data_IF_148832605712
#
_entry.id   IF_148832605712
#
_cell.length_a   1.000
_cell.length_b   1.000
_cell.length_c   1.000
_cell.angle_alpha   90.00
_cell.angle_beta   90.00
_cell.angle_gamma   90.00
#
_symmetry.space_group_name_H-M   'P 1'
#
loop_
_entity.id
_entity.type
_entity.pdbx_description
1 polymer ?
#
# COMPACT_ATOMS: atom_id res chain seq x y z
N UNK A 1 13.64 14.67 6.45
CA UNK A 1 12.37 13.58 6.21
C UNK A 1 13.52 12.21 5.93
N UNK A 2 13.89 12.27 4.88
CA UNK A 2 14.77 10.79 4.41
C UNK A 2 16.55 10.79 5.63
N UNK A 3 16.85 11.83 5.68
CA UNK A 3 18.00 11.73 6.29
C UNK A 3 17.91 11.73 7.89
N UNK A 4 16.67 12.08 8.06
CA UNK A 4 16.28 12.05 9.78
C UNK A 4 15.65 10.52 10.06
N UNK A 5 15.17 10.18 8.66
CA UNK A 5 14.51 8.42 8.84
C UNK A 5 15.71 7.64 9.03
N UNK A 6 17.20 7.81 8.38
CA UNK A 6 18.24 6.92 8.47
C UNK A 6 18.83 6.96 9.80
N UNK A 7 18.69 8.44 10.10
CA UNK A 7 19.07 8.89 11.84
C UNK A 7 18.08 7.72 12.97
N UNK A 8 17.46 7.80 12.31
CA UNK A 8 16.68 6.35 13.60
C UNK A 8 16.89 5.36 13.05
N UNK A 9 17.90 4.98 12.23
CA UNK A 9 18.03 3.07 11.48
C UNK A 9 16.55 2.76 11.00
N UNK A 10 15.80 3.59 10.30
CA UNK A 10 14.47 3.08 9.71
C UNK A 10 14.98 3.61 8.27
N UNK A 11 14.05 2.14 7.23
CA UNK A 11 14.40 1.99 6.13
C UNK A 11 13.35 1.92 4.99
N UNK A 12 11.90 2.50 5.59
CA UNK A 12 10.84 2.85 4.96
C UNK A 12 9.85 3.70 6.04
N UNK A 13 9.67 4.75 5.02
CA UNK A 13 8.90 5.57 5.84
C UNK A 13 7.59 5.18 5.11
N UNK A 14 6.63 5.62 6.15
CA UNK A 14 5.05 5.17 5.90
C UNK A 14 4.48 6.66 5.28
N UNK A 15 5.27 7.01 4.21
CA UNK A 15 4.99 8.59 3.86
C UNK A 15 4.48 8.05 2.27
N UNK A 16 4.16 9.15 1.23
CA UNK A 16 3.26 9.76 1.75
C UNK A 16 1.74 9.38 1.85
N UNK A 17 0.69 10.31 2.26
CA UNK A 17 -0.72 9.98 2.34
C UNK A 17 -1.25 10.81 0.95
N UNK A 18 -1.84 9.95 0.28
CA UNK A 18 -2.62 10.07 -1.03
C UNK A 18 -4.12 10.08 -1.20
N UNK A 19 -4.51 10.17 0.14
CA UNK A 19 -6.46 9.84 0.33
C UNK A 19 -6.22 11.45 -0.65
N UNK A 20 -7.86 11.71 -1.17
CA UNK A 20 -8.24 12.78 -1.61
C UNK A 20 -9.04 13.61 -0.59
N UNK A 21 -8.78 15.07 -0.21
CA UNK A 21 -9.51 15.44 0.13
C UNK A 21 -10.92 15.74 -0.13
N UNK A 22 -11.91 14.89 -0.11
CA UNK A 22 -13.24 14.35 -0.40
C UNK A 22 -13.83 15.33 0.12
N UNK A 23 -13.89 15.44 1.52
CA UNK A 23 -14.92 16.42 2.26
C UNK A 23 -13.63 17.12 3.64
N UNK A 24 -14.33 18.45 3.91
CA UNK A 24 -13.63 18.96 4.80
C UNK A 24 -13.52 18.76 5.98
N UNK A 25 -14.87 17.91 6.55
CA UNK A 25 -14.50 17.22 7.88
C UNK A 25 -13.85 16.45 8.21
N UNK A 26 -13.33 15.30 7.24
CA UNK A 26 -12.13 14.11 7.33
C UNK A 26 -11.23 14.72 7.96
N UNK A 27 -11.06 13.85 9.10
CA UNK A 27 -9.54 13.88 10.53
C UNK A 27 -8.92 14.28 9.83
N UNK A 28 -8.33 13.74 9.15
CA UNK A 28 -6.61 13.19 8.25
C UNK A 28 -6.57 14.28 6.97
N UNK A 29 -7.50 15.13 6.50
CA UNK A 29 -7.21 15.71 5.75
C UNK A 29 -5.40 16.75 5.65
N UNK A 30 -5.36 16.96 7.14
CA UNK A 30 -3.96 17.84 7.79
C UNK A 30 -2.13 16.91 6.73
N UNK A 31 -2.72 15.84 6.41
CA UNK A 31 -1.78 15.01 6.28
C UNK A 31 -1.32 14.14 4.92
N UNK A 32 -2.65 15.18 3.79
CA UNK A 32 -2.49 15.10 2.42
C UNK A 32 -2.12 16.19 1.71
N UNK A 33 -2.18 16.37 0.09
CA UNK A 33 -1.68 17.51 -0.15
C UNK A 33 -2.67 18.39 -1.00
N UNK A 34 -4.31 17.92 -0.75
CA UNK A 34 -5.80 18.82 -1.24
C UNK A 34 -6.41 17.55 -1.81
N UNK A 35 -7.40 18.40 -3.09
CA UNK A 35 -8.88 17.80 -3.24
C UNK A 35 -8.22 17.67 -4.81
N UNK A 36 -7.90 18.16 -5.53
CA UNK A 36 -6.97 17.68 -6.96
C UNK A 36 -5.84 16.72 -7.02
N UNK A 37 -6.71 15.66 -7.46
CA UNK A 37 -5.70 14.40 -8.12
C UNK A 37 -4.22 14.79 -8.63
N UNK A 38 -4.14 15.88 -9.63
CA UNK A 38 -2.88 15.81 -10.29
C UNK A 38 -2.04 16.46 -9.38
N UNK A 39 -2.09 17.31 -8.61
CA UNK A 39 -1.64 17.87 -7.75
C UNK A 39 -1.14 17.33 -6.68
N UNK A 40 -1.77 16.29 -6.22
CA UNK A 40 -1.71 15.30 -4.96
C UNK A 40 -0.57 14.26 -5.68
N UNK A 41 -0.79 13.65 -7.03
CA UNK A 41 0.02 12.85 -7.37
C UNK A 41 2.02 13.06 -7.73
N UNK A 42 1.85 14.56 -8.15
CA UNK A 42 2.72 15.35 -8.39
C UNK A 42 3.61 15.10 -6.92
N UNK A 43 3.50 16.32 -6.04
CA UNK A 43 3.52 16.30 -5.03
C UNK A 43 4.18 14.78 -4.22
N UNK A 44 3.26 14.03 -4.54
CA UNK A 44 3.83 12.81 -4.13
C UNK A 44 4.86 12.24 -4.78
N UNK A 45 5.16 12.11 -5.93
CA UNK A 45 5.89 11.49 -6.98
C UNK A 45 6.98 12.06 -6.33
N UNK A 46 7.29 13.62 -6.13
CA UNK A 46 8.67 14.19 -5.53
C UNK A 46 8.84 13.98 -4.16
N UNK A 47 7.99 13.70 -3.41
CA UNK A 47 8.24 13.08 -2.21
C UNK A 47 8.85 11.82 -2.10
N UNK A 48 8.68 10.84 -2.96
CA UNK A 48 8.70 9.42 -3.28
C UNK A 48 10.16 9.58 -3.84
N UNK A 49 10.72 9.98 -4.85
CA UNK A 49 12.28 10.31 -5.27
C UNK A 49 12.87 10.91 -4.44
N UNK A 50 12.58 11.89 -3.45
CA UNK A 50 13.60 12.66 -2.24
C UNK A 50 13.93 11.60 -1.22
N UNK A 51 13.06 10.63 -1.40
CA UNK A 51 13.59 9.67 -0.31
C UNK A 51 14.17 8.77 -0.74
N UNK A 52 13.62 7.89 -1.90
CA UNK A 52 14.86 7.34 -2.51
C UNK A 52 16.26 7.37 -2.98
N UNK A 53 16.00 8.49 -3.82
CA UNK A 53 17.31 9.02 -3.81
C UNK A 53 18.19 9.16 -2.88
N UNK A 54 17.75 8.75 -1.60
CA UNK A 54 18.55 8.81 -0.40
C UNK A 54 18.88 7.67 0.43
N UNK A 55 18.02 6.75 -0.56
CA UNK A 55 18.21 5.08 0.35
C UNK A 55 16.83 5.23 1.21
N UNK A 56 15.86 5.82 1.20
CA UNK A 56 14.77 5.03 2.35
C UNK A 56 13.47 4.81 1.12
N UNK A 57 12.88 3.67 1.58
CA UNK A 57 12.06 3.46 0.82
C UNK A 57 10.64 4.34 1.51
N UNK A 58 10.07 4.66 -0.29
CA UNK A 58 8.58 5.70 0.55
C UNK A 58 7.75 4.45 0.37
N UNK A 59 6.40 4.61 1.00
CA UNK A 59 5.18 4.32 1.26
C UNK A 59 4.38 4.71 0.72
N UNK A 60 3.72 5.34 -0.35
CA UNK A 60 2.85 5.73 -0.80
C UNK A 60 0.76 5.03 -0.18
N UNK A 61 0.58 5.84 0.48
CA UNK A 61 -1.00 5.60 1.52
C UNK A 61 -2.29 6.24 1.39
N UNK A 62 -3.28 6.13 1.83
CA UNK A 62 -3.83 4.66 1.54
C UNK A 62 -4.20 4.01 0.80
N UNK A 63 -4.17 3.33 0.34
CA UNK A 63 -4.14 2.49 -1.37
C UNK A 63 -5.66 1.70 -1.10
N UNK A 64 -6.90 1.91 -1.36
CA UNK A 64 -7.47 3.37 -1.67
C UNK A 64 -8.69 3.57 -1.54
N UNK A 65 -9.13 5.00 -1.79
CA UNK A 65 -10.56 5.44 -1.39
C UNK A 65 -10.91 5.47 0.81
N UNK A 66 -9.67 5.71 0.97
CA UNK A 66 -10.04 6.09 2.80
C UNK A 66 -9.99 7.52 3.08
N UNK A 67 -10.93 8.05 2.25
CA UNK A 67 -10.98 9.72 2.91
C UNK A 67 -11.73 9.79 4.13
N UNK A 68 -12.85 8.61 4.78
CA UNK A 68 -13.34 8.83 6.10
C UNK A 68 -12.60 8.06 6.92
N UNK A 69 -12.47 8.77 8.09
CA UNK A 69 -12.20 8.29 9.53
C UNK A 69 -12.90 7.32 10.41
N UNK A 70 -14.11 8.10 10.15
CA UNK A 70 -15.61 6.83 10.83
C UNK A 70 -15.66 5.39 10.19
N UNK A 71 -15.77 4.77 10.73
CA UNK A 71 -15.84 3.77 10.79
C UNK A 71 -14.58 3.06 9.60
N UNK A 72 -13.67 3.44 9.25
CA UNK A 72 -12.67 3.40 7.98
C UNK A 72 -12.58 1.78 8.37
N UNK A 73 -12.71 1.18 9.09
CA UNK A 73 -12.62 -0.49 8.83
C UNK A 73 -13.65 -1.58 8.57
N UNK A 74 -14.24 -1.05 8.59
CA UNK A 74 -15.72 -1.28 8.21
C UNK A 74 -16.45 -1.03 7.02
N UNK A 75 -16.42 0.51 7.00
CA UNK A 75 -16.91 1.53 5.58
C UNK A 75 -16.76 0.64 4.51
N UNK A 76 -18.00 0.53 3.61
CA UNK A 76 -17.83 0.13 2.30
C UNK A 76 -17.92 1.53 1.09
N UNK A 77 -16.83 1.72 0.49
CA UNK A 77 -17.08 2.81 -0.34
C UNK A 77 -17.82 2.23 -1.95
N UNK A 78 -18.59 3.55 -1.67
CA UNK A 78 -19.56 2.87 -3.17
C UNK A 78 -19.56 3.86 -4.08
N UNK A 79 -18.79 3.76 -4.89
CA UNK A 79 -18.06 4.58 -6.40
C UNK A 79 -18.06 4.59 -7.21
N UNK A 80 -18.45 5.31 -8.41
CA UNK A 80 -18.08 4.90 -9.78
C UNK A 80 -17.33 4.01 -10.29
N UNK A 81 -16.53 3.24 -11.04
CA UNK A 81 -15.52 2.78 -11.87
C UNK A 81 -14.58 3.98 -12.26
N UNK A 82 -15.34 4.91 -12.99
CA UNK A 82 -14.78 6.47 -13.50
C UNK A 82 -14.10 7.32 -12.72
N UNK A 83 -14.50 7.50 -11.49
CA UNK A 83 -14.53 8.25 -10.58
C UNK A 83 -13.50 7.95 -9.65
N UNK A 84 -13.25 6.29 -9.31
CA UNK A 84 -12.58 5.66 -8.76
C UNK A 84 -10.91 5.36 -9.51
N UNK A 85 -10.86 5.84 -10.92
CA UNK A 85 -9.99 5.16 -12.02
C UNK A 85 -9.37 6.99 -11.91
N UNK A 86 -10.59 8.03 -11.78
CA UNK A 86 -10.24 9.24 -12.22
C UNK A 86 -9.75 10.26 -11.27
N UNK A 87 -10.16 10.02 -10.24
CA UNK A 87 -9.93 10.64 -8.99
C UNK A 87 -9.40 9.97 -7.96
N UNK A 88 -9.63 8.85 -7.46
CA UNK A 88 -9.18 7.97 -6.41
C UNK A 88 -8.04 7.42 -6.63
N UNK A 89 -7.82 6.67 -7.44
CA UNK A 89 -6.50 5.74 -8.30
C UNK A 89 -5.57 6.84 -8.89
N UNK A 90 -6.14 8.44 -9.35
CA UNK A 90 -5.09 8.52 -9.98
C UNK A 90 -3.89 9.48 -9.36
N UNK A 91 -4.06 9.75 -8.16
CA UNK A 91 -2.98 10.27 -7.37
C UNK A 91 -1.28 9.53 -7.55
N UNK A 92 -2.19 7.81 -7.11
CA UNK A 92 -1.33 6.65 -7.15
C UNK A 92 -0.98 6.14 -8.46
N UNK A 93 -1.52 6.52 -9.48
CA UNK A 93 -1.19 6.02 -10.90
C UNK A 93 0.19 7.05 -11.55
N UNK A 94 -0.55 8.38 -10.98
CA UNK A 94 0.99 9.35 -11.24
C UNK A 94 1.92 8.72 -10.44
N UNK A 95 2.03 8.48 -9.13
CA UNK A 95 3.44 8.04 -8.42
C UNK A 95 4.29 7.14 -9.30
N UNK A 96 3.69 5.96 -9.76
CA UNK A 96 3.89 4.76 -10.88
C UNK A 96 4.29 5.58 -11.71
N UNK A 97 4.08 6.35 -12.06
CA UNK A 97 4.17 7.40 -13.78
C UNK A 97 5.51 7.86 -13.33
N UNK A 98 5.57 8.86 -12.32
CA UNK A 98 6.77 9.72 -12.05
C UNK A 98 7.88 9.66 -10.79
N UNK A 99 7.72 8.40 -10.14
CA UNK A 99 8.31 7.51 -9.52
C UNK A 99 8.30 6.12 -9.94
N UNK A 100 9.37 5.78 -8.94
CA UNK A 100 9.51 4.32 -8.94
C UNK A 100 9.06 3.62 -6.98
N UNK A 101 8.19 3.87 -6.52
CA UNK A 101 7.39 4.19 -5.15
C UNK A 101 8.61 2.11 -5.02
N UNK A 102 8.79 1.89 -3.66
CA UNK A 102 8.82 0.42 -3.17
C UNK A 102 8.30 0.17 -2.87
N UNK A 103 7.09 0.65 -2.23
CA UNK A 103 6.13 -0.08 -1.21
C UNK A 103 4.98 0.89 -1.65
N UNK A 104 3.44 -0.24 -1.22
CA UNK A 104 2.41 0.59 -1.13
C UNK A 104 1.85 -0.08 0.14
N UNK A 105 0.87 1.25 0.85
CA UNK A 105 0.30 0.38 1.92
C UNK A 105 -1.45 0.76 1.23
N UNK A 106 -2.15 -0.31 1.57
CA UNK A 106 -3.62 -0.57 1.48
C UNK A 106 -4.46 0.02 2.67
N UNK A 107 -5.67 0.60 2.06
CA UNK A 107 -6.37 0.65 3.28
C UNK A 107 -6.79 0.06 3.75
N UNK A 108 -7.90 0.57 5.02
CA UNK A 108 -8.17 -0.13 6.00
C UNK A 108 -10.14 -0.62 5.32
N UNK A 109 -10.64 0.01 4.48
CA UNK A 109 -12.19 0.20 3.70
C UNK A 109 -11.80 -0.82 2.97
N UNK A 110 -13.39 -1.45 2.37
CA UNK A 110 -13.52 -2.09 1.37
C UNK A 110 -13.83 -0.69 0.38
N UNK A 111 -13.79 -1.15 -1.33
CA UNK A 111 -14.73 -0.19 -1.81
C UNK A 111 -15.43 -1.53 -3.22
N UNK A 112 -16.87 -0.94 -3.10
CA UNK A 112 -17.51 -2.13 -3.84
C UNK A 112 -17.20 -3.52 -3.32
N UNK A 113 -18.00 -3.66 -2.01
CA UNK A 113 -18.04 -4.62 -1.11
C UNK A 113 -16.56 -5.20 -1.00
N UNK A 114 -15.72 -5.64 -1.56
CA UNK A 114 -14.23 -6.15 -1.41
C UNK A 114 -13.36 -4.91 -0.53
N UNK A 115 -12.17 -5.67 0.64
CA UNK A 115 -11.60 -4.80 1.30
C UNK A 115 -10.14 -4.64 0.68
N UNK A 116 -9.73 -3.73 0.46
CA UNK A 116 -8.90 -3.74 -0.33
C UNK A 116 -7.46 -4.22 -0.40
N UNK A 117 -7.30 -4.17 0.70
CA UNK A 117 -5.80 -5.37 1.31
C UNK A 117 -6.25 -6.90 0.79
N UNK A 118 -7.50 -7.27 0.22
CA UNK A 118 -7.62 -8.83 -0.14
C UNK A 118 -8.63 -8.48 -2.11
N UNK A 119 -8.25 -7.70 -2.39
CA UNK A 119 -8.86 -7.34 -3.49
C UNK A 119 -8.12 -7.20 -4.93
N UNK A 120 -8.50 -8.64 -5.40
CA UNK A 120 -7.07 -8.79 -6.91
C UNK A 120 -7.64 -8.21 -7.45
N UNK A 121 -8.56 -7.25 -7.63
CA UNK A 121 -9.08 -6.45 -8.72
C UNK A 121 -8.00 -4.91 -8.32
N UNK A 122 -7.85 -4.28 -7.67
CA UNK A 122 -7.18 -3.30 -7.20
C UNK A 122 -5.60 -3.88 -7.00
N UNK A 123 -5.09 -4.62 -6.60
CA UNK A 123 -3.93 -5.08 -6.20
C UNK A 123 -3.11 -5.75 -7.17
N UNK A 124 -3.78 -6.95 -7.85
CA UNK A 124 -3.10 -7.91 -8.85
C UNK A 124 -3.53 -7.05 -10.21
N UNK A 125 -4.92 -6.72 -10.76
CA UNK A 125 -5.26 -6.62 -12.28
C UNK A 125 -4.07 -4.75 -12.30
N UNK A 126 -5.69 -3.90 -11.39
CA UNK A 126 -4.70 -2.38 -11.12
C UNK A 126 -3.27 -2.14 -11.21
N UNK A 127 -3.03 -2.30 -9.61
CA UNK A 127 -1.89 -2.01 -9.29
C UNK A 127 -0.34 -2.96 -10.02
N UNK A 128 -0.78 -4.09 -9.84
CA UNK A 128 0.55 -5.00 -10.46
C UNK A 128 -0.10 -5.13 -12.17
N UNK A 129 -0.77 -5.40 -12.97
CA UNK A 129 -1.18 -5.56 -13.91
C UNK A 129 -0.87 -4.70 -14.51
N UNK A 130 -1.88 -3.61 -14.60
CA UNK A 130 -1.85 -2.47 -15.41
C UNK A 130 -0.92 -1.48 -15.71
N UNK A 131 -0.18 -1.11 -14.10
CA UNK A 131 0.69 -0.25 -13.85
C UNK A 131 1.87 -0.84 -13.34
N UNK A 132 2.13 -2.30 -13.94
CA UNK A 132 3.22 -2.88 -13.32
C UNK A 132 4.57 -2.79 -12.53
N UNK A 133 3.65 -2.39 -10.99
CA UNK A 133 4.33 -2.30 -9.62
C UNK A 133 4.66 -3.75 -9.00
N UNK A 134 6.10 -3.17 -8.99
CA UNK A 134 6.92 -5.07 -8.58
C UNK A 134 7.32 -4.68 -7.33
N UNK A 135 6.97 -3.49 -6.45
CA UNK A 135 7.52 -3.36 -4.82
C UNK A 135 6.44 -4.43 -4.21
N UNK A 136 6.31 -3.87 -2.38
CA UNK A 136 6.07 -4.69 -1.66
C UNK A 136 4.24 -3.43 -1.33
N UNK A 137 3.34 -4.46 -1.16
CA UNK A 137 1.86 -4.07 -0.93
C UNK A 137 2.45 -4.91 0.67
N UNK A 138 1.70 -3.95 1.72
CA UNK A 138 1.78 -3.80 3.10
C UNK A 138 0.50 -3.17 3.25
N UNK A 139 -0.14 -4.09 4.94
CA UNK A 139 -1.45 -3.63 4.91
C UNK A 139 -0.87 -2.58 6.16
N UNK A 140 -2.39 -1.70 5.96
CA UNK A 140 -2.19 -1.13 7.10
C UNK A 140 -2.32 -1.81 8.88
N UNK A 141 -2.33 -1.27 9.90
CA UNK A 141 -1.85 -1.74 11.29
C UNK A 141 -2.68 -2.60 11.62
N UNK A 142 -2.89 -3.51 11.46
CA UNK A 142 -3.93 -4.50 12.27
C UNK A 142 -5.01 -4.55 11.03
N UNK A 143 -4.79 -4.32 9.35
CA UNK A 143 -5.65 -4.06 8.39
C UNK A 143 -6.04 -4.99 7.68
N UNK A 144 -5.36 -6.90 8.50
CA UNK A 144 -5.82 -8.06 8.00
C UNK A 144 -6.37 -8.86 9.00
N UNK A 145 -7.61 -8.96 8.14
CA UNK A 145 -8.69 -9.97 9.05
C UNK A 145 -8.71 -11.32 8.74
N UNK A 146 -7.69 -11.98 7.87
CA UNK A 146 -7.78 -13.23 7.07
C UNK A 146 -6.85 -13.92 7.02
N UNK A 147 -6.48 -14.76 6.58
CA UNK A 147 -5.33 -15.54 6.13
C UNK A 147 -4.95 -15.42 4.67
N UNK A 148 -5.70 -16.09 3.88
CA UNK A 148 -5.54 -16.98 2.51
C UNK A 148 -6.08 -15.73 1.99
N UNK A 149 -7.14 -14.81 1.86
CA UNK A 149 -7.52 -14.01 0.54
C UNK A 149 -6.53 -12.89 0.38
N UNK A 150 -6.01 -12.26 1.78
CA UNK A 150 -5.26 -11.12 1.04
C UNK A 150 -3.77 -11.65 0.92
N UNK A 151 -3.31 -13.05 0.95
CA UNK A 151 -2.00 -13.78 0.17
C UNK A 151 -2.73 -13.63 -0.91
N UNK A 152 -3.56 -14.63 -1.68
CA UNK A 152 -4.37 -14.48 -2.93
C UNK A 152 -4.16 -13.32 -3.87
N UNK A 153 -4.41 -12.36 -3.13
CA UNK A 153 -4.47 -10.73 -3.87
C UNK A 153 -3.55 -9.89 -3.84
N UNK A 154 -2.40 -10.79 -2.97
CA UNK A 154 -1.21 -10.52 -3.43
C UNK A 154 -0.32 -9.17 -2.12
N UNK A 155 -1.03 -9.01 -1.46
CA UNK A 155 -0.84 -8.62 0.36
C UNK A 155 0.61 -9.30 0.52
N UNK A 156 1.46 -8.70 0.25
CA UNK A 156 3.03 -9.08 0.68
C UNK A 156 3.15 -9.09 2.46
N UNK A 157 2.97 -7.80 2.82
CA UNK A 157 3.36 -7.69 4.14
C UNK A 157 2.22 -7.81 5.40
N UNK A 158 1.90 -8.34 6.29
CA UNK A 158 0.86 -7.75 6.80
C UNK A 158 1.16 -7.01 8.32
N UNK A 159 1.07 -5.92 8.28
CA UNK A 159 1.82 -5.13 9.66
C UNK A 159 0.84 -4.88 10.50
N UNK A 160 0.84 -4.70 11.88
CA UNK A 160 2.20 -4.72 12.32
C UNK A 160 3.62 -6.12 12.73
N UNK A 161 2.55 -7.13 12.09
CA UNK A 161 2.67 -8.45 12.26
C UNK A 161 2.73 -9.46 13.70
N UNK A 162 1.55 -9.34 14.17
CA UNK A 162 0.38 -10.13 14.99
C UNK A 162 0.20 -10.89 14.16
N UNK A 163 1.18 -11.84 15.03
CA UNK A 163 0.92 -13.82 14.31
C UNK A 163 0.29 -14.19 14.19
N UNK A 164 -0.84 -14.06 14.26
CA UNK A 164 -2.13 -14.58 13.79
C UNK A 164 -2.46 -14.33 12.58
N UNK A 165 -2.25 -14.49 11.77
CA UNK A 165 -2.51 -14.56 10.39
C UNK A 165 -1.56 -14.86 9.71
N UNK A 166 -0.22 -14.97 9.74
CA UNK A 166 1.10 -15.42 9.07
C UNK A 166 1.97 -16.24 9.43
N UNK A 167 1.77 -16.73 10.58
CA UNK A 167 1.95 -18.31 11.09
C UNK A 167 1.50 -19.40 10.46
N UNK A 168 1.05 -19.50 12.17
CA UNK A 168 0.64 -21.17 11.80
C UNK A 168 -0.53 -21.62 10.91
N UNK A 169 -1.29 -20.19 11.04
CA UNK A 169 -2.75 -20.35 10.08
C UNK A 169 -2.22 -20.18 8.57
N UNK A 170 -1.09 -19.56 8.36
CA UNK A 170 -0.15 -19.43 6.70
C UNK A 170 0.03 -20.86 6.47
N UNK A 171 1.02 -21.53 7.41
CA UNK A 171 1.55 -22.88 7.05
C UNK A 171 0.44 -23.80 7.28
N UNK A 172 -0.35 -24.18 7.75
CA UNK A 172 -1.68 -24.83 7.66
C UNK A 172 -2.21 -24.41 6.48
N UNK A 173 -2.64 -23.46 6.11
CA UNK A 173 -2.86 -23.17 4.40
C UNK A 173 -2.43 -23.70 3.51
N UNK A 174 -1.18 -23.35 3.32
CA UNK A 174 0.00 -24.07 2.49
C UNK A 174 -0.24 -25.48 2.63
N UNK A 175 0.48 -26.23 3.84
CA UNK A 175 -0.04 -27.43 4.03
C UNK A 175 -1.40 -28.33 3.44
N UNK A 176 -2.70 -27.23 3.20
CA UNK A 176 -3.37 -27.96 2.82
C UNK A 176 -4.19 -27.83 1.40
N UNK A 177 -3.07 -26.99 1.11
CA UNK A 177 -3.50 -26.60 -0.41
C UNK A 177 -4.13 -25.31 -0.76
N UNK A 178 -4.63 -24.64 0.39
CA UNK A 178 -5.34 -23.25 0.33
C UNK A 178 -4.76 -22.07 0.03
N UNK A 179 -3.47 -22.47 -0.23
CA UNK A 179 -2.28 -21.14 -0.45
C UNK A 179 -1.32 -22.23 -1.07
N UNK A 180 -0.37 -21.20 -2.23
CA UNK A 180 0.21 -22.19 -2.84
C UNK A 180 2.02 -21.39 -2.60
N UNK A 181 2.56 -22.47 -2.29
CA UNK A 181 4.48 -21.81 -2.32
C UNK A 181 4.57 -20.78 -3.09
N UNK A 182 4.47 -21.02 -4.07
CA UNK A 182 4.81 -19.52 -5.24
C UNK A 182 3.99 -18.38 -4.92
N UNK A 183 3.18 -18.42 -3.73
CA UNK A 183 2.34 -17.03 -4.03
C UNK A 183 3.55 -16.13 -2.43
N UNK A 184 3.57 -17.69 -1.86
CA UNK A 184 4.12 -17.09 -0.67
C UNK A 184 5.95 -16.74 -1.07
N UNK A 185 6.66 -17.27 -2.15
CA UNK A 185 7.94 -17.52 -2.44
C UNK A 185 7.70 -15.81 -2.96
N UNK A 186 6.51 -15.40 -3.79
CA UNK A 186 6.56 -14.02 -4.50
C UNK A 186 6.63 -12.93 -3.46
N UNK A 187 5.49 -13.23 -2.54
CA UNK A 187 5.75 -12.37 -1.94
C UNK A 187 7.10 -11.79 -1.04
N UNK A 188 7.90 -13.09 -0.13
CA UNK A 188 8.68 -13.44 0.44
C UNK A 188 9.69 -12.27 -0.82
N UNK A 189 10.16 -12.97 -1.68
CA UNK A 189 11.58 -11.78 -2.50
C UNK A 189 11.06 -10.57 -2.98
N UNK A 190 9.93 -10.06 -2.61
CA UNK A 190 10.19 -8.46 -2.97
C UNK A 190 10.66 -8.01 -1.52
N UNK A 191 10.84 -8.27 -0.34
CA UNK A 191 11.53 -8.05 0.70
C UNK A 191 12.61 -8.16 0.82
N UNK A 192 13.62 -8.87 0.51
CA UNK A 192 14.78 -8.49 0.50
C UNK A 192 15.23 -7.06 -0.70
N UNK A 193 14.55 -7.51 -1.57
CA UNK A 193 14.79 -5.94 -2.97
C UNK A 193 14.20 -5.05 -2.37
N UNK A 194 13.48 -4.67 -1.80
CA UNK A 194 13.08 -3.30 -0.67
C UNK A 194 14.54 -2.79 0.50
N UNK A 195 14.62 -4.04 0.68
CA UNK A 195 16.14 -3.44 1.93
C UNK A 195 17.00 -3.32 1.26
N UNK A 196 17.72 -4.28 0.25
CA UNK A 196 18.84 -3.62 -1.07
C UNK A 196 18.48 -2.10 -1.07
N UNK A 197 17.57 -2.08 -2.14
CA UNK A 197 17.26 -0.31 -2.91
C UNK A 197 17.15 0.71 -1.19
N UNK A 198 16.59 0.33 -0.43
CA UNK A 198 16.86 1.23 0.90
C UNK A 198 18.24 0.72 1.53
N UNK A 199 19.06 0.38 0.75
CA UNK A 199 20.73 0.62 1.79
C UNK A 199 21.12 -0.24 2.26
N UNK A 200 20.33 -1.17 3.17
CA UNK A 200 20.85 -2.01 3.95
C UNK A 200 21.65 -3.17 4.09
N UNK A 201 21.54 -3.14 2.30
CA UNK A 201 22.29 -4.62 1.35
C UNK A 201 23.66 -4.14 0.80
N UNK A 202 23.76 -3.18 0.78
CA UNK A 202 24.98 -2.63 0.22
C UNK A 202 25.60 -2.30 1.03
N UNK A 203 26.99 -2.75 1.49
CA UNK A 203 27.97 -2.96 1.87
C UNK A 203 28.56 -3.86 2.16
#
# INVERSE_FOLDING_TARGET
>A
MAEETKSKAADVLLAPTLNMVRSPSAGRNHETYGEDPFLLGILSACFVNGCQDRGIAATPKHFVANEAENRRTTLDVQVSEKALREIYLEPFRLVMKHSTPLCFMTSYNSVQGEFVRQSKRLIQDVLRGEWGFTGLVISDWGGTYSTIAPIKAGLDLAMPGKRRHRQDKLLRAVQSGGVSEKLVDASVIRIPRVAFEAGEMGE
#
